data_IF_019683092203
#
_entry.id   IF_019683092203
#
_cell.length_a   1.000
_cell.length_b   1.000
_cell.length_c   1.000
_cell.angle_alpha   90.00
_cell.angle_beta   90.00
_cell.angle_gamma   90.00
#
_symmetry.space_group_name_H-M   'P 1'
#
loop_
_entity.id
_entity.type
_entity.pdbx_description
1 polymer ?
#
# COMPACT_ATOMS: atom_id res chain seq x y z
N UNK A 1 30.11 -23.84 59.43
CA UNK A 1 30.79 -24.70 59.21
C UNK A 1 30.97 -23.80 57.48
N UNK A 2 32.13 -23.72 56.99
CA UNK A 2 32.24 -22.60 55.79
C UNK A 2 33.14 -23.89 55.28
N UNK A 3 32.12 -24.53 53.85
CA UNK A 3 32.63 -25.03 52.81
C UNK A 3 33.52 -24.21 52.15
N UNK A 4 34.69 -23.90 52.43
CA UNK A 4 35.19 -22.92 51.85
C UNK A 4 35.87 -23.73 50.34
N UNK A 5 34.93 -24.12 49.49
CA UNK A 5 35.20 -24.84 48.20
C UNK A 5 35.69 -23.63 47.18
N UNK A 6 36.99 -23.39 47.50
CA UNK A 6 37.95 -22.59 46.96
C UNK A 6 38.80 -23.63 46.29
N UNK A 7 37.62 -24.01 45.01
CA UNK A 7 37.94 -24.73 43.59
C UNK A 7 38.15 -23.11 42.69
N UNK A 8 39.22 -23.23 42.60
CA UNK A 8 39.63 -21.89 41.92
C UNK A 8 39.57 -22.22 40.52
N UNK A 9 39.07 -21.55 39.93
CA UNK A 9 38.49 -21.28 38.16
C UNK A 9 39.91 -21.62 37.67
N UNK A 10 40.31 -23.45 37.84
CA UNK A 10 41.50 -23.63 37.10
C UNK A 10 41.21 -23.77 35.45
N UNK A 11 41.71 -22.67 34.53
CA UNK A 11 41.36 -22.36 33.18
C UNK A 11 41.96 -23.44 32.99
N UNK A 12 41.98 -23.65 31.26
CA UNK A 12 42.76 -25.34 31.01
C UNK A 12 44.18 -24.51 30.04
N UNK A 13 44.86 -22.72 29.92
CA UNK A 13 45.79 -22.70 29.78
C UNK A 13 46.45 -23.13 31.25
N UNK A 14 46.19 -22.58 32.08
CA UNK A 14 46.68 -23.30 33.51
C UNK A 14 46.97 -24.82 34.30
N UNK A 15 45.59 -25.42 33.63
CA UNK A 15 46.05 -26.87 33.88
C UNK A 15 46.75 -27.59 32.81
N UNK A 16 47.09 -26.71 31.70
CA UNK A 16 48.18 -27.33 30.60
C UNK A 16 49.77 -26.64 30.95
N UNK A 17 49.80 -25.97 31.61
CA UNK A 17 51.30 -25.20 32.40
C UNK A 17 51.54 -25.61 33.26
N UNK A 18 50.89 -26.27 34.26
CA UNK A 18 51.00 -27.28 35.24
C UNK A 18 51.29 -28.98 34.58
N UNK A 19 50.83 -29.35 33.93
CA UNK A 19 51.12 -30.60 33.14
C UNK A 19 52.68 -30.35 32.53
N UNK A 20 53.11 -29.39 32.09
CA UNK A 20 54.25 -28.94 31.15
C UNK A 20 54.96 -29.11 32.01
N UNK A 21 55.20 -28.70 33.50
CA UNK A 21 55.95 -28.02 34.39
C UNK A 21 56.39 -29.30 34.65
N UNK A 22 55.48 -29.95 35.43
CA UNK A 22 55.43 -31.36 35.50
C UNK A 22 56.17 -32.89 34.59
N UNK A 23 55.92 -32.30 33.41
CA UNK A 23 56.65 -33.35 32.19
C UNK A 23 58.49 -32.94 32.17
N UNK A 24 58.50 -31.48 32.61
CA UNK A 24 59.83 -30.98 32.43
C UNK A 24 60.72 -30.96 33.73
N UNK A 25 60.20 -31.37 34.39
CA UNK A 25 60.50 -31.96 36.16
C UNK A 25 60.82 -33.39 35.82
N UNK A 26 60.17 -34.55 35.57
CA UNK A 26 60.88 -35.52 35.01
C UNK A 26 61.73 -35.41 34.19
N UNK A 27 61.88 -34.80 32.88
CA UNK A 27 62.87 -35.03 32.17
C UNK A 27 64.26 -34.00 32.57
N UNK A 28 64.21 -33.29 33.69
CA UNK A 28 65.25 -32.29 34.23
C UNK A 28 65.74 -33.55 35.57
N UNK A 29 65.53 -34.58 35.75
CA UNK A 29 65.35 -35.61 36.40
C UNK A 29 65.09 -35.40 38.14
N UNK A 30 64.32 -34.82 38.14
CA UNK A 30 63.27 -34.32 39.43
C UNK A 30 62.41 -35.70 40.01
N UNK A 31 62.12 -35.84 41.24
CA UNK A 31 61.28 -37.14 41.91
C UNK A 31 59.64 -36.45 41.58
N UNK A 32 59.47 -36.57 40.66
CA UNK A 32 57.72 -36.51 40.48
C UNK A 32 57.55 -38.08 40.11
N UNK A 33 55.90 -38.29 40.82
CA UNK A 33 55.89 -39.45 40.79
C UNK A 33 54.21 -39.53 39.72
N UNK A 34 54.34 -40.85 38.64
CA UNK A 34 53.45 -41.00 38.24
C UNK A 34 51.82 -40.96 38.25
N UNK A 35 51.96 -40.52 39.42
CA UNK A 35 50.38 -40.36 40.63
C UNK A 35 49.96 -38.84 39.99
N UNK A 36 50.96 -38.18 40.34
CA UNK A 36 51.52 -36.75 40.35
C UNK A 36 51.14 -36.53 38.69
N UNK A 37 51.73 -36.55 37.99
CA UNK A 37 51.40 -36.56 36.46
C UNK A 37 49.85 -36.92 36.31
N UNK A 38 49.32 -37.95 36.79
CA UNK A 38 48.30 -38.59 36.03
C UNK A 38 47.09 -37.44 36.25
N UNK A 39 46.98 -37.28 37.92
CA UNK A 39 46.50 -36.29 38.37
C UNK A 39 46.43 -35.11 37.80
N UNK A 40 47.39 -34.35 37.37
CA UNK A 40 47.42 -32.92 36.44
C UNK A 40 47.21 -33.61 35.19
N UNK A 41 46.88 -34.37 34.67
CA UNK A 41 46.54 -34.88 33.68
C UNK A 41 44.90 -35.16 33.60
N UNK A 42 44.34 -35.58 34.79
CA UNK A 42 42.61 -35.76 34.82
C UNK A 42 42.48 -34.05 35.35
N UNK A 43 42.90 -33.39 35.88
CA UNK A 43 42.95 -31.89 35.96
C UNK A 43 42.91 -31.25 34.60
N UNK A 44 43.36 -30.84 33.77
CA UNK A 44 43.56 -30.40 32.53
C UNK A 44 42.43 -31.11 31.52
N UNK A 45 42.06 -32.27 31.61
CA UNK A 45 40.66 -33.13 30.93
C UNK A 45 39.42 -32.63 31.23
N UNK A 46 39.19 -31.80 33.16
CA UNK A 46 38.29 -31.79 33.43
C UNK A 46 38.31 -30.36 33.17
N UNK A 47 39.52 -29.45 33.16
CA UNK A 47 39.21 -28.14 32.63
C UNK A 47 38.89 -27.88 31.32
N UNK A 48 39.42 -28.61 30.33
CA UNK A 48 38.94 -28.52 29.20
C UNK A 48 37.94 -28.94 28.87
N UNK A 49 36.68 -29.94 29.47
CA UNK A 49 35.39 -30.12 29.51
C UNK A 49 34.61 -29.39 30.02
N UNK A 50 35.12 -28.85 31.06
CA UNK A 50 34.22 -27.25 31.26
C UNK A 50 34.25 -26.04 30.61
N UNK A 51 35.20 -26.06 29.97
CA UNK A 51 35.22 -25.52 28.53
C UNK A 51 34.51 -25.45 27.47
N UNK A 52 34.85 -26.93 27.23
CA UNK A 52 33.82 -27.28 25.83
C UNK A 52 32.28 -27.10 26.35
N UNK A 53 31.87 -27.44 27.54
CA UNK A 53 30.59 -26.99 28.00
C UNK A 53 29.81 -26.02 28.51
N UNK A 54 30.49 -25.20 28.37
CA UNK A 54 30.39 -23.64 28.60
C UNK A 54 30.23 -23.26 27.10
N UNK A 55 31.11 -22.95 26.52
CA UNK A 55 31.39 -22.66 24.65
C UNK A 55 29.80 -23.51 24.13
N UNK A 56 29.66 -24.65 24.29
CA UNK A 56 28.55 -25.21 23.85
C UNK A 56 27.12 -24.91 24.64
N UNK A 57 26.62 -24.64 25.64
CA UNK A 57 25.99 -23.61 26.55
C UNK A 57 25.56 -21.91 25.95
N UNK A 58 27.14 -21.19 25.12
CA UNK A 58 26.94 -20.29 24.97
C UNK A 58 26.31 -20.38 23.83
N UNK A 59 26.48 -20.88 22.94
CA UNK A 59 25.76 -21.48 21.73
C UNK A 59 24.55 -21.72 21.39
N UNK A 60 23.98 -22.38 22.46
CA UNK A 60 22.92 -22.97 22.51
C UNK A 60 21.90 -21.87 22.86
N UNK A 61 22.31 -20.70 23.79
CA UNK A 61 21.99 -19.43 23.95
C UNK A 61 21.50 -18.65 22.96
N UNK A 62 22.53 -18.68 22.37
CA UNK A 62 22.60 -17.70 21.15
C UNK A 62 22.03 -18.16 20.03
N UNK A 63 21.59 -19.35 19.33
CA UNK A 63 20.87 -19.95 18.77
C UNK A 63 19.31 -19.55 19.23
N UNK A 64 19.01 -19.64 20.56
CA UNK A 64 17.66 -19.48 21.29
C UNK A 64 17.33 -17.85 21.00
N UNK A 65 18.39 -17.10 21.59
CA UNK A 65 18.06 -15.54 21.42
C UNK A 65 17.77 -15.13 20.39
N UNK A 66 18.57 -15.72 19.19
CA UNK A 66 17.91 -15.32 17.50
C UNK A 66 16.71 -15.86 17.40
N UNK A 67 16.31 -17.26 17.56
CA UNK A 67 15.47 -17.75 17.47
C UNK A 67 14.13 -17.24 18.04
N UNK A 68 14.26 -16.57 19.25
CA UNK A 68 13.37 -15.71 19.94
C UNK A 68 13.29 -13.81 19.52
N UNK A 69 14.56 -13.60 18.62
CA UNK A 69 14.39 -12.09 18.25
C UNK A 69 13.77 -12.56 16.77
N UNK A 70 13.78 -13.47 16.12
CA UNK A 70 13.17 -13.39 14.93
C UNK A 70 11.96 -13.76 15.20
N UNK A 71 10.99 -14.75 15.96
CA UNK A 71 9.59 -14.75 16.46
C UNK A 71 9.03 -13.69 16.57
N UNK A 72 9.92 -12.17 17.47
CA UNK A 72 9.53 -11.21 17.71
C UNK A 72 9.22 -10.25 16.81
N UNK A 73 10.12 -10.38 16.11
CA UNK A 73 10.25 -9.58 14.64
C UNK A 73 9.53 -9.83 14.01
N UNK A 74 9.03 -10.80 13.56
CA UNK A 74 7.68 -11.23 12.60
C UNK A 74 6.68 -10.82 13.33
N UNK A 75 6.18 -10.64 14.78
CA UNK A 75 5.15 -10.40 15.71
C UNK A 75 4.87 -8.72 15.15
N UNK A 76 6.27 -8.35 15.56
CA UNK A 76 6.20 -6.60 14.95
C UNK A 76 6.06 -5.93 13.46
N UNK A 77 6.86 -6.92 12.91
CA UNK A 77 6.07 -6.91 11.23
C UNK A 77 4.34 -7.00 11.21
N UNK A 78 4.06 -8.37 11.61
CA UNK A 78 2.76 -8.25 11.67
C UNK A 78 1.72 -7.06 12.47
N UNK A 79 2.56 -6.85 13.22
CA UNK A 79 1.50 -5.43 13.92
C UNK A 79 1.59 -4.44 12.96
N UNK A 80 2.84 -4.20 12.64
CA UNK A 80 2.56 -3.13 11.63
C UNK A 80 1.68 -2.70 10.65
N UNK A 81 1.31 -4.16 9.90
CA UNK A 81 0.67 -4.39 9.09
C UNK A 81 -0.79 -4.31 9.67
N UNK A 82 -1.31 -4.96 10.49
CA UNK A 82 -2.35 -4.94 11.15
C UNK A 82 -3.36 -3.62 12.35
N UNK A 83 -2.09 -3.22 12.92
CA UNK A 83 -2.15 -1.94 13.66
C UNK A 83 -1.73 -0.66 12.85
N UNK A 84 -1.22 -0.73 11.89
CA UNK A 84 -0.94 0.67 11.31
C UNK A 84 -1.39 1.22 10.49
N UNK A 85 -2.55 0.79 9.48
CA UNK A 85 -3.73 1.56 9.00
C UNK A 85 -3.36 0.98 7.43
N UNK A 86 -2.81 -0.50 7.39
CA UNK A 86 -2.71 -0.61 6.28
C UNK A 86 -4.03 -0.86 5.73
N UNK A 87 -4.45 0.06 4.61
CA UNK A 87 -5.13 -0.69 3.27
C UNK A 87 -4.71 -1.06 2.59
N UNK A 88 -5.74 -2.24 2.10
CA UNK A 88 -5.71 -2.91 1.29
C UNK A 88 -6.08 -2.35 0.08
N UNK A 89 -4.75 -2.25 -1.02
CA UNK A 89 -5.11 -1.60 -2.97
C UNK A 89 -6.21 -2.18 -2.79
N UNK A 90 -6.57 -3.20 -2.84
CA UNK A 90 -7.76 -4.10 -3.50
C UNK A 90 -9.17 -3.94 -2.65
N UNK A 91 -9.10 -3.37 -1.76
CA UNK A 91 -10.47 -3.19 -0.71
C UNK A 91 -10.25 -1.43 -1.45
N UNK A 92 -9.05 -0.50 -1.52
CA UNK A 92 -9.44 0.99 -2.12
C UNK A 92 -10.02 0.89 -3.67
N UNK A 93 -9.41 0.01 -4.36
CA UNK A 93 -9.31 -0.20 -5.53
C UNK A 93 -10.81 -0.58 -6.29
N UNK A 94 -11.61 -2.06 -5.27
CA UNK A 94 -13.25 -1.86 -5.03
C UNK A 94 -14.19 -0.74 -4.87
N UNK A 95 -14.07 0.29 -4.15
CA UNK A 95 -14.42 0.95 -3.39
C UNK A 95 -14.16 2.26 -4.89
N UNK A 96 -13.38 2.54 -5.65
CA UNK A 96 -13.07 3.17 -6.41
C UNK A 96 -13.94 2.54 -7.93
N UNK A 97 -13.55 1.33 -8.07
CA UNK A 97 -15.07 0.80 -8.94
C UNK A 97 -16.24 1.39 -8.56
N UNK A 98 -16.45 0.52 -7.44
CA UNK A 98 -18.21 1.00 -7.04
C UNK A 98 -18.74 2.51 -6.84
N UNK A 99 -17.71 3.56 -7.36
CA UNK A 99 -17.74 5.35 -7.16
C UNK A 99 -18.02 5.26 -8.05
N UNK A 100 -17.40 4.91 -9.49
CA UNK A 100 -17.76 5.12 -10.92
C UNK A 100 -18.88 4.19 -11.66
N UNK A 101 -19.25 3.07 -10.52
CA UNK A 101 -20.46 2.72 -11.48
C UNK A 101 -21.55 3.04 -10.79
N UNK A 102 -21.46 3.91 -9.39
CA UNK A 102 -22.89 5.12 -8.80
C UNK A 102 -22.31 5.63 -10.13
N UNK A 103 -21.67 6.88 -9.97
CA UNK A 103 -21.25 7.56 -11.38
C UNK A 103 -22.33 7.68 -12.49
N UNK A 104 -21.22 6.38 -12.69
CA UNK A 104 -22.07 5.76 -14.27
C UNK A 104 -24.09 5.57 -14.09
N UNK A 105 -24.75 5.32 -13.28
CA UNK A 105 -25.40 5.22 -12.81
C UNK A 105 -26.33 6.39 -12.51
N UNK A 106 -25.99 7.53 -11.91
CA UNK A 106 -26.44 9.15 -11.84
C UNK A 106 -26.45 9.40 -13.17
N UNK A 107 -25.51 9.77 -14.33
CA UNK A 107 -25.65 9.85 -15.43
C UNK A 107 -26.53 9.34 -16.52
N UNK A 108 -26.67 8.09 -16.31
CA UNK A 108 -27.71 7.07 -17.13
C UNK A 108 -29.14 7.74 -16.28
N UNK A 109 -29.64 7.84 -15.23
CA UNK A 109 -30.14 8.82 -14.63
C UNK A 109 -30.94 10.09 -15.13
N UNK A 110 -29.58 10.84 -15.22
CA UNK A 110 -30.05 12.11 -16.14
C UNK A 110 -30.74 11.86 -17.20
N UNK A 111 -30.07 10.82 -17.87
CA UNK A 111 -30.30 10.49 -19.55
C UNK A 111 -31.90 10.35 -19.42
N UNK A 112 -32.24 9.41 -18.56
CA UNK A 112 -33.57 8.95 -18.88
C UNK A 112 -34.51 10.25 -18.41
N UNK A 113 -34.20 11.15 -17.24
CA UNK A 113 -35.27 12.22 -16.95
C UNK A 113 -34.81 13.34 -17.85
N UNK A 114 -33.99 13.70 -18.80
CA UNK A 114 -34.23 14.54 -20.02
C UNK A 114 -35.15 13.83 -21.16
N UNK A 115 -35.47 12.65 -21.27
CA UNK A 115 -36.39 11.82 -22.19
C UNK A 115 -37.73 11.83 -21.12
N UNK A 116 -38.08 11.92 -20.02
CA UNK A 116 -38.90 12.19 -19.64
C UNK A 116 -39.31 13.67 -20.11
N UNK A 117 -38.69 14.72 -19.40
CA UNK A 117 -39.20 16.12 -19.44
C UNK A 117 -39.71 16.52 -20.97
N UNK A 118 -38.74 16.01 -21.89
CA UNK A 118 -39.30 16.00 -22.87
C UNK A 118 -40.53 15.48 -23.98
N UNK A 119 -40.88 14.56 -23.16
CA UNK A 119 -42.54 14.03 -22.84
C UNK A 119 -43.39 15.05 -22.49
N UNK A 120 -42.85 15.28 -21.75
CA UNK A 120 -44.18 16.59 -20.53
C UNK A 120 -44.41 17.58 -21.41
N UNK A 121 -43.19 18.00 -22.11
CA UNK A 121 -42.76 19.40 -23.32
C UNK A 121 -43.91 19.18 -24.21
N UNK A 122 -43.77 17.90 -25.14
CA UNK A 122 -44.48 17.75 -26.07
C UNK A 122 -46.21 17.24 -25.71
N UNK A 123 -46.61 16.55 -24.70
CA UNK A 123 -47.27 16.47 -24.29
C UNK A 123 -48.14 18.66 -23.82
N UNK A 124 -47.54 19.38 -23.08
CA UNK A 124 -47.66 20.49 -23.35
C UNK A 124 -47.91 21.84 -24.15
N UNK A 125 -47.76 20.79 -25.54
CA UNK A 125 -47.42 21.53 -26.75
C UNK A 125 -46.36 22.55 -27.07
N UNK A 126 -44.71 22.03 -26.40
CA UNK A 126 -43.62 22.80 -26.26
C UNK A 126 -42.98 22.44 -27.29
N UNK A 127 -42.75 22.68 -28.74
CA UNK A 127 -42.25 22.46 -29.96
C UNK A 127 -40.75 21.94 -30.07
N UNK A 128 -40.42 20.66 -29.70
CA UNK A 128 -38.87 20.50 -29.64
C UNK A 128 -38.08 21.10 -31.15
N UNK A 129 -36.42 21.42 -30.74
CA UNK A 129 -35.70 21.72 -31.57
C UNK A 129 -34.75 20.06 -32.79
N UNK A 130 -35.14 20.12 -33.52
CA UNK A 130 -33.97 19.29 -34.05
C UNK A 130 -32.65 19.89 -34.35
N UNK A 131 -31.15 18.93 -33.55
CA UNK A 131 -29.93 19.47 -33.67
C UNK A 131 -29.42 19.50 -35.00
N UNK A 132 -30.44 18.71 -36.05
CA UNK A 132 -29.99 18.62 -37.36
C UNK A 132 -30.49 19.61 -38.21
N UNK A 133 -29.11 20.67 -38.88
CA UNK A 133 -29.80 21.45 -39.83
C UNK A 133 -29.90 22.49 -39.10
N UNK A 134 -30.35 24.04 -40.06
CA UNK A 134 -30.22 24.89 -40.09
C UNK A 134 -31.99 25.26 -39.52
N UNK A 135 -32.34 24.68 -38.25
CA UNK A 135 -33.86 24.52 -38.27
C UNK A 135 -34.00 25.82 -37.52
N UNK A 136 -35.28 26.39 -38.52
CA UNK A 136 -36.53 27.67 -38.53
C UNK A 136 -36.72 27.40 -37.71
N UNK A 137 -36.96 27.73 -36.05
CA UNK A 137 -37.71 28.34 -35.32
C UNK A 137 -39.07 27.94 -35.08
N UNK A 138 -39.19 26.69 -34.48
CA UNK A 138 -40.72 26.86 -34.38
C UNK A 138 -41.79 27.92 -34.58
N UNK A 139 -42.75 28.07 -34.80
CA UNK A 139 -43.58 29.14 -34.86
C UNK A 139 -44.22 29.05 -33.24
N UNK A 140 -43.97 29.80 -32.61
CA UNK A 140 -44.26 30.23 -31.29
C UNK A 140 -42.88 29.58 -30.37
N UNK A 141 -42.18 29.62 -30.88
CA UNK A 141 -40.69 28.84 -29.97
C UNK A 141 -40.65 29.40 -29.06
N UNK A 142 -40.69 29.19 -27.59
CA UNK A 142 -40.03 29.58 -26.13
C UNK A 142 -38.62 29.11 -25.95
N UNK A 143 -38.00 30.15 -26.20
CA UNK A 143 -36.32 30.20 -26.04
C UNK A 143 -35.87 29.90 -24.45
N UNK A 144 -36.59 30.36 -23.71
CA UNK A 144 -36.98 29.70 -22.25
C UNK A 144 -37.18 28.22 -21.86
N UNK A 145 -37.98 27.79 -22.62
CA UNK A 145 -38.48 26.72 -22.61
C UNK A 145 -38.58 25.58 -23.81
N UNK A 146 -37.55 24.86 -24.38
CA UNK A 146 -37.45 23.80 -25.47
C UNK A 146 -36.90 22.74 -25.14
N UNK A 147 -37.39 21.49 -25.66
CA UNK A 147 -36.04 20.05 -26.05
C UNK A 147 -35.48 20.27 -27.41
N UNK A 148 -34.15 19.81 -27.11
CA UNK A 148 -33.38 19.31 -28.32
C UNK A 148 -33.32 18.17 -28.72
N UNK A 149 -33.48 17.74 -29.97
CA UNK A 149 -33.35 16.09 -30.46
C UNK A 149 -32.25 16.26 -30.84
N UNK A 150 -31.09 15.05 -30.59
CA UNK A 150 -30.53 14.09 -31.12
C UNK A 150 -31.30 13.15 -32.33
N UNK A 151 -30.24 12.31 -33.25
CA UNK A 151 -30.73 11.53 -33.97
C UNK A 151 -31.10 10.28 -33.00
N UNK A 152 -32.28 9.95 -33.73
CA UNK A 152 -32.95 8.70 -33.09
C UNK A 152 -34.16 8.83 -32.30
N UNK A 153 -34.47 9.71 -31.47
CA UNK A 153 -35.42 10.13 -30.90
C UNK A 153 -35.11 10.64 -29.17
N UNK A 154 -33.70 10.75 -29.20
CA UNK A 154 -32.80 11.06 -27.93
C UNK A 154 -32.78 12.16 -27.83
N UNK A 155 -33.35 12.45 -26.31
CA UNK A 155 -32.98 14.43 -26.06
C UNK A 155 -31.69 14.70 -25.74
N UNK A 156 -31.43 15.27 -26.29
CA UNK A 156 -29.50 15.87 -26.22
C UNK A 156 -29.83 16.99 -24.79
N UNK A 157 -30.73 17.59 -25.24
CA UNK A 157 -30.82 18.72 -23.75
C UNK A 157 -31.91 19.12 -23.66
N UNK A 158 -32.81 19.87 -22.71
CA UNK A 158 -33.54 20.77 -22.07
C UNK A 158 -33.33 21.90 -21.46
N UNK A 159 -34.06 23.08 -21.86
CA UNK A 159 -33.90 24.21 -21.27
C UNK A 159 -35.10 24.44 -20.42
N UNK A 160 -35.06 24.72 -19.45
CA UNK A 160 -36.54 25.52 -18.48
C UNK A 160 -36.14 26.83 -17.82
N UNK A 161 -37.30 27.60 -18.18
CA UNK A 161 -36.77 28.87 -17.61
C UNK A 161 -35.37 29.02 -18.29
N UNK A 162 -34.63 29.31 -18.77
CA UNK A 162 -33.85 29.10 -19.72
C UNK A 162 -32.28 28.63 -19.13
N UNK A 163 -32.27 27.74 -17.73
CA UNK A 163 -31.38 26.93 -17.48
C UNK A 163 -31.27 25.74 -18.79
N UNK A 164 -30.55 25.33 -19.36
CA UNK A 164 -30.13 24.31 -19.64
C UNK A 164 -29.10 23.20 -19.22
N UNK A 165 -29.99 22.01 -19.44
CA UNK A 165 -29.80 20.81 -18.86
C UNK A 165 -29.06 19.49 -19.81
N UNK A 166 -28.32 19.25 -19.79
CA UNK A 166 -27.50 18.45 -21.46
C UNK A 166 -27.48 17.46 -20.98
N UNK A 167 -27.46 16.18 -21.77
CA UNK A 167 -26.64 14.77 -21.90
C UNK A 167 -25.12 15.02 -21.21
N UNK A 168 -25.18 14.49 -20.19
CA UNK A 168 -23.63 14.23 -19.80
C UNK A 168 -22.57 12.86 -20.49
N UNK A 169 -21.61 13.03 -20.41
CA UNK A 169 -21.08 11.60 -20.98
C UNK A 169 -20.36 10.84 -19.59
N UNK A 170 -20.54 9.49 -19.40
CA UNK A 170 -19.49 9.28 -18.13
C UNK A 170 -17.96 8.98 -18.28
N UNK A 171 -17.72 8.71 -19.66
CA UNK A 171 -16.19 8.63 -20.05
C UNK A 171 -15.86 10.13 -19.75
N UNK A 172 -15.97 11.06 -20.33
CA UNK A 172 -15.76 12.63 -19.99
C UNK A 172 -15.49 12.54 -18.59
N UNK A 173 -16.50 12.46 -17.36
CA UNK A 173 -16.22 12.50 -16.00
C UNK A 173 -15.13 11.92 -15.08
N UNK A 174 -15.17 10.52 -16.09
CA UNK A 174 -14.24 9.47 -15.93
C UNK A 174 -12.38 10.22 -15.68
N UNK A 175 -12.55 10.48 -17.22
CA UNK A 175 -11.40 11.12 -17.54
C UNK A 175 -10.99 12.15 -16.82
N UNK A 176 -12.04 13.16 -16.32
CA UNK A 176 -12.02 14.29 -15.46
C UNK A 176 -11.20 13.53 -14.22
N UNK A 177 -11.47 12.99 -13.41
CA UNK A 177 -11.25 12.26 -12.04
C UNK A 177 -10.10 12.03 -12.63
N UNK A 178 -9.52 11.41 -13.01
CA UNK A 178 -8.26 10.94 -13.31
C UNK A 178 -7.00 11.56 -13.72
N UNK A 179 -7.76 12.39 -14.38
CA UNK A 179 -6.80 14.17 -14.80
C UNK A 179 -6.93 14.84 -13.36
N UNK A 180 -7.90 14.90 -12.67
CA UNK A 180 -7.51 15.57 -11.13
C UNK A 180 -6.59 14.85 -10.09
N UNK A 181 -6.76 13.48 -10.37
CA UNK A 181 -5.65 12.67 -9.21
C UNK A 181 -4.18 12.38 -9.88
N UNK A 182 -4.33 12.39 -11.32
CA UNK A 182 -2.93 12.52 -11.67
C UNK A 182 -2.43 13.98 -11.56
N UNK A 183 -2.98 15.46 -11.76
CA UNK A 183 -2.06 16.34 -11.56
C UNK A 183 -1.64 16.52 -9.97
N UNK A 184 -2.88 16.16 -9.21
CA UNK A 184 -2.68 16.07 -7.58
C UNK A 184 -0.80 15.63 -6.99
N UNK A 185 -1.16 14.42 -7.92
CA UNK A 185 -0.03 13.53 -7.33
C UNK A 185 1.30 13.57 -8.56
N UNK A 186 1.29 14.56 -9.39
CA UNK A 186 2.49 15.20 -10.04
C UNK A 186 2.66 14.03 -11.10
N UNK A 187 1.72 13.59 -11.98
CA UNK A 187 1.72 12.99 -13.40
C UNK A 187 1.19 11.54 -12.88
N UNK A 188 1.28 10.58 -11.96
CA UNK A 188 1.10 9.24 -11.60
C UNK A 188 1.79 8.50 -12.87
N UNK A 189 3.06 7.81 -12.84
CA UNK A 189 3.99 7.36 -13.68
C UNK A 189 3.58 6.30 -13.94
N UNK A 190 3.85 5.84 -15.29
CA UNK A 190 3.07 4.21 -15.20
C UNK A 190 4.75 3.37 -15.32
N UNK A 191 4.82 2.31 -15.19
CA UNK A 191 5.62 1.42 -15.66
C UNK A 191 6.01 1.49 -17.21
N UNK A 192 7.31 1.33 -17.40
CA UNK A 192 7.55 1.61 -18.37
C UNK A 192 6.96 2.21 -19.53
N UNK A 193 6.37 3.54 -19.10
CA UNK A 193 5.20 4.19 -20.13
C UNK A 193 5.16 5.62 -20.07
N UNK A 194 4.12 6.72 -20.60
CA UNK A 194 4.15 7.55 -20.10
C UNK A 194 3.07 7.68 -19.14
N UNK A 195 3.07 8.81 -18.60
CA UNK A 195 3.19 9.66 -17.09
C UNK A 195 1.10 9.29 -17.67
N UNK A 196 0.31 8.63 -16.56
CA UNK A 196 -1.25 8.22 -16.93
C UNK A 196 -2.12 9.99 -17.49
N UNK A 197 -1.20 11.05 -17.06
CA UNK A 197 -2.01 12.38 -17.70
C UNK A 197 -1.50 12.29 -18.52
N UNK A 198 -0.53 12.06 -19.71
CA UNK A 198 -0.50 12.21 -20.62
C UNK A 198 -1.34 10.79 -22.05
N UNK A 199 -1.70 10.16 -20.95
CA UNK A 199 -2.66 9.07 -22.12
C UNK A 199 -4.17 9.94 -21.54
N UNK A 200 -4.63 9.75 -20.61
CA UNK A 200 -6.15 10.41 -20.39
C UNK A 200 -5.97 11.78 -20.65
N UNK A 201 -5.28 12.78 -21.65
CA UNK A 201 -6.03 14.21 -22.47
C UNK A 201 -6.45 14.04 -23.14
N UNK A 202 -7.51 15.28 -23.11
CA UNK A 202 -8.57 15.40 -23.92
C UNK A 202 -10.17 16.22 -23.31
N UNK A 203 -11.30 16.26 -23.67
CA UNK A 203 -12.29 16.99 -23.51
C UNK A 203 -12.62 16.69 -21.74
N UNK A 204 -13.21 17.87 -21.17
CA UNK A 204 -13.45 17.63 -19.72
C UNK A 204 -15.29 17.84 -20.24
N UNK A 205 -15.94 17.04 -19.17
CA UNK A 205 -17.45 17.93 -18.89
C UNK A 205 -17.68 18.88 -19.18
N UNK A 206 -18.63 19.40 -19.84
CA UNK A 206 -18.73 20.93 -20.08
C UNK A 206 -19.28 21.71 -18.68
N UNK A 207 -19.98 20.94 -17.49
CA UNK A 207 -20.10 21.42 -16.24
C UNK A 207 -18.63 22.15 -15.52
N UNK A 208 -17.67 20.98 -16.03
CA UNK A 208 -16.15 20.98 -15.54
C UNK A 208 -15.64 22.03 -15.88
N UNK A 209 -15.81 22.38 -16.85
CA UNK A 209 -15.16 23.25 -17.93
C UNK A 209 -15.47 24.60 -17.28
N UNK A 210 -16.43 24.78 -16.99
CA UNK A 210 -17.11 26.51 -16.41
C UNK A 210 -16.86 26.20 -14.77
N UNK A 211 -16.78 25.22 -14.25
CA UNK A 211 -16.22 25.57 -12.83
C UNK A 211 -15.05 25.80 -12.65
N UNK A 212 -13.40 25.14 -13.31
CA UNK A 212 -12.24 25.16 -13.44
C UNK A 212 -12.05 26.81 -14.03
N UNK A 213 -12.42 27.31 -15.15
CA UNK A 213 -12.27 28.74 -15.36
C UNK A 213 -12.78 29.55 -14.41
N UNK A 214 -13.44 29.65 -13.66
CA UNK A 214 -14.32 30.29 -12.71
C UNK A 214 -13.16 30.54 -11.68
N UNK A 215 -12.58 29.30 -10.61
CA UNK A 215 -11.25 29.30 -10.17
C UNK A 215 -10.18 30.01 -10.39
N UNK A 216 -9.94 29.69 -11.61
CA UNK A 216 -8.46 30.60 -12.25
C UNK A 216 -8.33 31.96 -12.12
N UNK A 217 -9.67 32.29 -12.80
CA UNK A 217 -10.10 33.56 -12.44
C UNK A 217 -10.39 34.55 -10.66
N UNK A 218 -10.06 33.74 -9.90
CA UNK A 218 -9.96 34.31 -8.08
C UNK A 218 -8.30 34.44 -8.12
#
# INVERSE_FOLDING_TARGET
>A
MSDQNIETDLTPEDAEKAVEALEKAVIDGEDVTVTQLTEARERLSWAKLRRQGAERKAETQKARDAELLRGKTKREVADLFNSGGFFDPVDAYDEAVAALERLGQVIESNKALLNVASTEFSRGGVPARSNWGEGTEPEHFDRANFAVMAQGNETMSITVDGVQYGQEHEGLWVRAAVQAVAQSRGGLPLPYGSNLQEIVRGDLPATLRVALSERVAR
#
